data_IF_935131074318
#
_entry.id   IF_935131074318
#
_cell.length_a   1.000
_cell.length_b   1.000
_cell.length_c   1.000
_cell.angle_alpha   90.00
_cell.angle_beta   90.00
_cell.angle_gamma   90.00
#
_symmetry.space_group_name_H-M   'P 1'
#
loop_
_entity.id
_entity.type
_entity.pdbx_description
1 polymer ?
#
# COMPACT_ATOMS: atom_id res chain seq x y z
N UNK A 1 5.01 12.35 13.03
CA UNK A 1 7.03 12.02 13.66
C UNK A 1 6.96 10.45 13.69
N UNK A 2 6.10 9.44 14.03
CA UNK A 2 6.10 8.15 14.20
C UNK A 2 6.63 7.34 12.79
N UNK A 3 6.32 7.93 11.56
CA UNK A 3 6.37 7.88 10.40
C UNK A 3 8.16 7.69 10.37
N UNK A 4 8.37 9.17 10.33
CA UNK A 4 10.24 9.30 10.47
C UNK A 4 11.33 8.51 11.01
N UNK A 5 10.42 7.98 12.19
CA UNK A 5 10.83 7.43 13.28
C UNK A 5 11.22 6.21 12.57
N UNK A 6 10.68 5.53 12.08
CA UNK A 6 10.62 4.21 11.73
C UNK A 6 11.44 3.98 10.36
N UNK A 7 11.20 4.88 9.61
CA UNK A 7 11.79 5.03 8.09
C UNK A 7 13.32 5.49 8.84
N UNK A 8 13.61 6.26 9.37
CA UNK A 8 15.37 6.51 9.80
C UNK A 8 16.25 5.15 9.29
N UNK A 9 15.66 3.90 9.79
CA UNK A 9 16.78 2.80 9.88
C UNK A 9 16.53 2.01 8.49
N UNK A 10 15.77 2.58 7.78
CA UNK A 10 14.86 1.30 6.46
C UNK A 10 15.48 1.01 5.77
N UNK A 11 17.30 2.02 5.13
CA UNK A 11 18.39 1.97 4.72
C UNK A 11 18.64 0.40 5.03
N UNK A 12 18.89 -0.52 6.74
CA UNK A 12 19.53 -1.29 6.76
C UNK A 12 18.69 -2.56 6.76
N UNK A 13 17.46 -2.51 7.01
CA UNK A 13 16.54 -3.37 6.63
C UNK A 13 15.37 -3.68 6.17
N UNK A 14 15.13 -3.11 4.95
CA UNK A 14 13.78 -2.21 4.32
C UNK A 14 14.30 -2.87 2.25
N UNK A 15 15.56 -2.85 2.28
CA UNK A 15 16.08 -3.88 0.80
C UNK A 15 15.25 -4.54 0.47
N UNK A 16 15.20 -5.29 1.36
CA UNK A 16 14.25 -6.89 0.88
C UNK A 16 13.33 -6.91 1.77
N UNK A 17 12.41 -6.49 1.73
CA UNK A 17 10.92 -6.51 2.21
C UNK A 17 10.06 -7.85 2.05
N UNK A 18 10.10 -8.42 3.41
CA UNK A 18 9.53 -9.89 3.19
C UNK A 18 8.14 -9.51 3.52
N UNK A 19 7.09 -10.38 3.08
CA UNK A 19 5.62 -10.09 2.99
C UNK A 19 5.13 -10.55 4.62
N UNK A 20 6.13 -11.08 5.59
CA UNK A 20 5.46 -10.79 7.16
C UNK A 20 5.88 -9.51 7.65
N UNK A 21 7.01 -8.57 7.55
CA UNK A 21 7.07 -7.71 7.65
C UNK A 21 6.24 -6.12 6.72
N UNK A 22 6.09 -6.62 5.52
CA UNK A 22 4.93 -5.75 5.26
C UNK A 22 3.56 -5.92 5.50
N UNK A 23 2.74 -6.95 6.60
CA UNK A 23 2.16 -7.03 6.94
C UNK A 23 2.12 -6.12 7.96
N UNK A 24 3.42 -6.78 8.97
CA UNK A 24 3.42 -5.86 10.27
C UNK A 24 3.48 -4.24 10.07
N UNK A 25 4.03 -3.72 8.77
CA UNK A 25 4.02 -2.17 8.74
C UNK A 25 2.46 -1.59 8.79
N UNK A 26 1.63 -2.45 7.74
CA UNK A 26 0.93 -2.64 7.54
C UNK A 26 -0.10 -2.28 8.96
N UNK A 27 -0.08 -3.40 9.55
CA UNK A 27 -0.68 -3.30 10.89
C UNK A 27 -0.60 -2.12 11.84
N UNK A 28 1.03 -1.66 11.47
CA UNK A 28 1.36 -0.38 12.52
C UNK A 28 0.62 0.98 11.99
N UNK A 29 0.61 1.15 10.55
CA UNK A 29 -0.07 1.81 9.56
C UNK A 29 -1.66 2.01 9.90
N UNK A 30 -2.05 0.42 9.99
CA UNK A 30 -3.25 0.85 10.37
C UNK A 30 -3.68 1.20 11.76
N UNK A 31 -2.55 0.97 12.81
CA UNK A 31 -3.38 1.07 14.05
C UNK A 31 -3.44 2.97 14.16
N UNK A 32 -2.58 3.45 13.86
CA UNK A 32 -1.87 5.02 13.62
C UNK A 32 -3.01 5.80 13.00
N UNK A 33 -3.81 4.94 12.11
CA UNK A 33 -4.90 5.44 10.94
C UNK A 33 -6.27 5.16 11.67
N UNK A 34 -6.05 4.53 12.56
CA UNK A 34 -7.56 4.30 13.98
C UNK A 34 -7.70 5.26 14.46
N UNK A 35 -6.51 5.18 15.13
CA UNK A 35 -6.15 6.43 16.45
C UNK A 35 -6.60 8.02 15.58
N UNK A 36 -5.96 8.04 14.76
CA UNK A 36 -6.41 9.55 14.08
C UNK A 36 -8.02 9.71 13.58
N UNK A 37 -8.35 8.41 12.94
CA UNK A 37 -9.85 8.61 12.69
C UNK A 37 -11.15 8.85 14.08
N UNK A 38 -10.67 8.01 15.00
CA UNK A 38 -11.37 7.69 16.51
C UNK A 38 -11.43 8.97 17.42
N UNK A 39 -10.06 9.47 17.35
CA UNK A 39 -9.84 11.11 17.44
C UNK A 39 -10.50 12.02 17.26
N UNK A 40 -11.17 11.77 16.31
CA UNK A 40 -11.70 13.31 15.03
C UNK A 40 -13.06 12.42 15.03
N UNK A 41 -13.98 12.69 15.96
CA UNK A 41 -15.55 11.89 15.79
C UNK A 41 -16.25 12.45 14.93
N UNK A 42 -16.59 13.27 14.59
CA UNK A 42 -16.88 13.49 13.03
C UNK A 42 -15.52 13.83 12.24
N UNK A 43 -16.16 13.53 10.61
CA UNK A 43 -15.29 13.62 9.63
C UNK A 43 -14.78 14.50 8.76
N UNK A 44 -13.96 15.47 8.77
CA UNK A 44 -13.60 16.34 8.11
C UNK A 44 -12.69 15.54 6.71
N UNK A 45 -13.53 15.73 5.37
CA UNK A 45 -13.08 15.10 3.92
C UNK A 45 -11.44 14.89 3.79
N UNK A 46 -10.79 16.20 4.72
CA UNK A 46 -9.52 16.40 4.67
C UNK A 46 -8.57 15.52 5.19
N UNK A 47 -9.49 14.81 6.45
CA UNK A 47 -9.14 13.58 7.03
C UNK A 47 -8.84 12.08 6.22
N UNK A 48 -9.95 12.24 5.73
CA UNK A 48 -10.34 10.79 4.39
C UNK A 48 -9.14 11.21 3.03
N UNK A 49 -8.97 12.53 2.75
CA UNK A 49 -8.06 12.24 1.95
C UNK A 49 -6.66 12.11 2.02
N UNK A 50 -6.23 13.02 3.20
CA UNK A 50 -5.18 12.27 3.88
C UNK A 50 -4.87 10.76 3.88
N UNK A 51 -5.65 10.24 4.26
CA UNK A 51 -5.88 8.54 4.44
C UNK A 51 -5.42 7.92 3.17
N UNK A 52 -6.53 8.51 2.01
CA UNK A 52 -6.45 8.31 0.74
C UNK A 52 -4.87 8.19 0.03
N UNK A 53 -4.70 9.37 0.76
CA UNK A 53 -3.42 10.13 -0.32
C UNK A 53 -1.60 9.79 0.54
N UNK A 54 -2.28 8.68 2.00
CA UNK A 54 -1.09 8.20 2.60
C UNK A 54 -0.23 6.88 2.36
N UNK A 55 0.94 7.10 1.62
CA UNK A 55 1.62 6.35 0.48
C UNK A 55 1.90 4.96 1.92
N UNK A 56 1.46 3.18 1.81
CA UNK A 56 1.88 2.55 2.41
C UNK A 56 3.35 2.38 2.89
N UNK A 57 3.32 2.45 4.24
CA UNK A 57 4.89 2.69 5.09
C UNK A 57 5.86 1.53 4.70
N UNK A 58 5.73 0.28 4.04
CA UNK A 58 6.54 -0.55 3.45
C UNK A 58 6.46 0.32 1.87
N UNK A 59 6.19 0.61 1.42
CA UNK A 59 6.63 1.43 -0.08
C UNK A 59 7.39 2.75 0.38
N UNK A 60 6.94 3.32 1.82
CA UNK A 60 8.24 4.98 2.00
C UNK A 60 9.52 4.05 2.13
N UNK A 61 9.41 3.10 2.78
CA UNK A 61 10.39 2.65 3.61
C UNK A 61 11.41 1.62 2.30
N UNK A 62 10.95 1.04 1.22
CA UNK A 62 11.78 0.63 0.11
C UNK A 62 12.02 1.81 -0.70
N UNK A 63 11.49 2.60 -0.74
CA UNK A 63 11.95 4.06 -1.40
C UNK A 63 13.20 4.80 -0.55
N UNK A 64 13.19 5.22 0.58
CA UNK A 64 14.18 5.60 1.81
C UNK A 64 14.94 4.83 1.53
N UNK A 65 15.14 3.00 1.19
CA UNK A 65 16.09 2.27 1.36
C UNK A 65 16.80 2.31 -0.23
N UNK A 66 16.27 2.66 -1.18
CA UNK A 66 16.77 2.81 -2.69
C UNK A 66 17.02 4.26 -2.44
N UNK A 67 16.86 5.49 -2.02
CA UNK A 67 17.47 6.68 -2.05
C UNK A 67 18.27 7.02 -1.22
N UNK A 68 18.82 6.43 -0.23
CA UNK A 68 19.92 6.43 0.94
C UNK A 68 21.08 5.81 -0.03
N UNK A 69 20.91 4.53 -0.61
CA UNK A 69 21.91 3.69 -1.25
C UNK A 69 22.22 4.62 -2.31
N UNK A 70 21.33 4.86 -3.18
CA UNK A 70 22.04 5.69 -5.05
C UNK A 70 22.51 6.76 -4.36
N UNK A 71 22.03 7.84 -3.16
CA UNK A 71 22.58 9.17 -2.75
C UNK A 71 23.83 9.04 -1.43
N UNK A 72 23.95 8.28 -0.80
CA UNK A 72 25.09 8.33 0.15
C UNK A 72 25.75 7.07 -0.14
N UNK A 73 25.77 5.90 -0.54
CA UNK A 73 26.49 4.82 -1.18
C UNK A 73 26.61 4.81 -2.13
N UNK A 74 26.09 5.68 -3.48
CA UNK A 74 26.51 5.61 -4.64
C UNK A 74 26.36 3.73 -5.43
N UNK A 75 25.75 3.66 -4.82
CA UNK A 75 25.37 2.20 -5.66
C UNK A 75 24.18 2.17 -6.27
N UNK A 76 24.39 2.13 -7.91
CA UNK A 76 22.87 1.70 -8.48
C UNK A 76 22.56 0.69 -9.15
N UNK A 77 21.26 -0.06 -8.51
CA UNK A 77 20.54 -0.94 -9.11
C UNK A 77 20.13 -0.65 -10.60
N UNK A 78 19.82 -1.48 -11.83
CA UNK A 78 19.45 -0.92 -13.05
C UNK A 78 17.97 -1.45 -12.18
N UNK A 79 17.14 -0.29 -12.63
CA UNK A 79 15.89 -0.38 -12.89
C UNK A 79 15.20 -1.44 -13.24
N UNK A 80 14.72 -2.28 -13.06
CA UNK A 80 14.28 -3.68 -13.87
C UNK A 80 12.35 -3.32 -13.66
N UNK A 81 11.75 -2.95 -14.36
CA UNK A 81 10.34 -2.15 -14.05
C UNK A 81 9.23 -3.22 -14.50
N UNK A 82 10.15 -4.65 -14.69
CA UNK A 82 9.16 -5.98 -14.44
C UNK A 82 9.41 -6.23 -13.29
N UNK A 83 9.87 -6.27 -12.08
CA UNK A 83 10.11 -6.62 -10.74
C UNK A 83 8.92 -5.95 -9.89
N UNK A 84 8.51 -5.11 -10.41
CA UNK A 84 7.24 -4.16 -10.17
C UNK A 84 5.57 -4.59 -11.25
N UNK A 85 6.07 -4.69 -11.90
CA UNK A 85 4.63 -5.60 -12.44
C UNK A 85 3.77 -6.66 -11.94
N UNK A 86 2.43 -6.25 -12.00
CA UNK A 86 2.21 -7.20 -11.45
C UNK A 86 1.76 -8.47 -11.92
N UNK A 87 2.18 -9.77 -11.15
CA UNK A 87 2.73 -11.09 -12.19
C UNK A 87 1.37 -12.26 -12.32
N UNK A 88 -0.21 -11.67 -12.11
CA UNK A 88 -1.46 -11.56 -11.83
C UNK A 88 -1.84 -10.87 -13.55
N UNK A 89 -1.80 -12.24 -14.05
CA UNK A 89 -2.69 -11.67 -15.55
C UNK A 89 -3.64 -11.17 -15.47
N UNK A 90 -4.80 -11.39 -14.56
CA UNK A 90 -5.59 -10.43 -14.22
C UNK A 90 -5.68 -8.93 -13.68
N UNK A 91 -4.81 -8.39 -12.95
CA UNK A 91 -4.06 -7.26 -12.70
C UNK A 91 -3.33 -6.42 -13.65
N UNK A 92 -3.26 -6.91 -15.11
CA UNK A 92 -2.64 -6.50 -16.24
C UNK A 92 -3.90 -5.87 -17.05
N UNK A 93 -5.19 -6.58 -16.56
CA UNK A 93 -6.19 -6.11 -17.69
C UNK A 93 -6.75 -4.62 -16.96
N UNK A 94 -6.66 -3.76 -18.03
CA UNK A 94 -7.25 -2.21 -17.26
C UNK A 94 -8.74 -2.29 -17.09
N UNK A 95 -8.94 -1.26 -15.78
CA UNK A 95 -10.42 -1.45 -15.63
C UNK A 95 -11.44 -1.86 -16.50
N UNK A 96 -11.35 -1.00 -17.42
CA UNK A 96 -12.17 -0.54 -18.51
C UNK A 96 -12.46 -1.93 -19.54
N UNK A 97 -11.44 -2.89 -19.12
CA UNK A 97 -11.62 -4.38 -19.78
C UNK A 97 -12.27 -5.18 -18.49
N UNK A 98 -12.07 -5.54 -17.63
CA UNK A 98 -12.85 -5.87 -16.55
C UNK A 98 -14.28 -6.21 -16.67
N UNK A 99 -14.68 -6.94 -17.42
CA UNK A 99 -15.77 -7.96 -17.42
C UNK A 99 -16.37 -8.74 -16.58
N UNK A 100 -17.82 -7.74 -15.65
CA UNK A 100 -17.71 -7.99 -14.47
C UNK A 100 -19.43 -8.69 -14.89
N UNK A 101 -19.80 -8.66 -15.76
CA UNK A 101 -21.28 -9.66 -16.11
C UNK A 101 -20.95 -11.37 -16.18
N UNK A 102 -19.89 -11.80 -15.89
CA UNK A 102 -19.85 -13.25 -15.85
C UNK A 102 -20.05 -13.46 -14.34
N UNK A 103 -19.28 -12.84 -13.40
CA UNK A 103 -19.32 -13.11 -11.65
C UNK A 103 -20.38 -13.53 -11.03
N UNK A 104 -21.45 -12.23 -11.12
CA UNK A 104 -22.60 -12.52 -10.58
C UNK A 104 -24.25 -12.55 -10.94
N UNK A 105 -23.99 -13.54 -10.96
CA UNK A 105 -25.31 -14.65 -10.55
C UNK A 105 -25.95 -13.82 -9.39
N UNK A 106 -26.42 -12.82 -10.43
CA UNK A 106 -27.98 -12.16 -9.63
C UNK A 106 -29.37 -12.77 -9.82
N UNK A 107 -29.07 -14.49 -9.02
CA UNK A 107 -30.27 -15.03 -9.12
C UNK A 107 -30.94 -14.66 -7.86
N UNK A 108 -32.03 -13.34 -8.35
CA UNK A 108 -32.71 -13.19 -7.38
C UNK A 108 -33.84 -14.46 -7.62
N UNK A 109 -33.81 -15.23 -6.25
CA UNK A 109 -34.63 -16.02 -5.75
C UNK A 109 -35.23 -15.07 -4.75
N UNK A 110 -36.01 -14.63 -5.47
CA UNK A 110 -37.74 -13.64 -4.96
C UNK A 110 -38.55 -14.65 -4.05
N UNK A 111 -38.60 -14.05 -2.61
CA UNK A 111 -39.02 -14.27 -1.35
C UNK A 111 -40.54 -13.38 -2.27
N UNK A 112 -41.64 -14.89 -2.07
CA UNK A 112 -42.88 -14.85 -1.91
C UNK A 112 -43.46 -15.59 -0.79
N UNK A 113 -44.97 -15.15 -0.49
CA UNK A 113 -44.96 -15.64 0.96
C UNK A 113 -45.59 -17.38 0.81
#
# INVERSE_FOLDING_TARGET
MAERMILHGAAAWAQNITSRQKKLLQTIQRKFLLFIIGAYRTTPTTALQSITGILPLYLRAEQEAVYVRVTRLREYEEFIPEDFEPKDPYLRQHPAKFDLDNRINLSLQNTDF
#
